data_IF_159267931263
#
_entry.id   IF_159267931263
#
_cell.length_a   1.000
_cell.length_b   1.000
_cell.length_c   1.000
_cell.angle_alpha   90.00
_cell.angle_beta   90.00
_cell.angle_gamma   90.00
#
_symmetry.space_group_name_H-M   'P 1'
#
loop_
_entity.id
_entity.type
_entity.pdbx_description
1 polymer ?
#
# COMPACT_ATOMS: atom_id res chain seq x y z
N UNK A 1 -24.70 -4.50 27.57
CA UNK A 1 -25.32 -4.56 26.21
C UNK A 1 -24.44 -3.26 25.43
N UNK A 2 -23.73 -3.47 24.47
CA UNK A 2 -23.02 -2.08 23.36
C UNK A 2 -24.04 -1.95 22.20
N UNK A 3 -24.52 -0.77 22.26
CA UNK A 3 -25.12 0.06 21.33
C UNK A 3 -24.78 -0.68 20.05
N UNK A 4 -25.67 -0.74 18.95
CA UNK A 4 -25.17 -1.26 17.68
C UNK A 4 -24.32 0.43 17.12
N UNK A 5 -23.04 -0.22 16.30
CA UNK A 5 -22.50 0.63 15.95
C UNK A 5 -22.98 0.94 14.86
N UNK A 6 -23.80 2.37 14.44
CA UNK A 6 -24.90 2.87 13.00
C UNK A 6 -23.11 2.42 12.14
N UNK A 7 -23.67 2.05 11.11
CA UNK A 7 -22.66 2.52 9.53
C UNK A 7 -22.54 2.96 9.78
N UNK A 8 -20.82 3.65 9.69
CA UNK A 8 -20.76 4.47 9.11
C UNK A 8 -21.02 4.26 7.74
N UNK A 9 -21.17 5.84 7.22
CA UNK A 9 -21.14 5.69 4.89
C UNK A 9 -20.33 5.40 4.75
N UNK A 10 -20.55 4.61 3.50
CA UNK A 10 -19.96 3.76 2.38
C UNK A 10 -18.54 4.36 2.24
N UNK A 11 -17.48 4.93 2.22
CA UNK A 11 -16.18 5.61 1.46
C UNK A 11 -16.45 4.69 0.22
N UNK A 12 -16.07 5.20 -0.94
CA UNK A 12 -15.93 4.29 -2.08
C UNK A 12 -14.42 5.48 -2.44
N UNK A 13 -13.32 4.06 -2.90
CA UNK A 13 -12.06 4.17 -2.84
C UNK A 13 -11.51 3.63 -4.14
N UNK A 14 -10.46 4.86 -4.84
CA UNK A 14 -9.79 4.06 -5.73
C UNK A 14 -8.60 3.90 -5.58
N UNK A 15 -7.67 2.65 -5.66
CA UNK A 15 -6.18 2.53 -5.93
C UNK A 15 -5.85 3.11 -6.98
N UNK A 16 -4.29 4.11 -6.84
CA UNK A 16 -3.90 4.64 -7.41
C UNK A 16 -3.48 4.22 -9.04
N UNK A 17 -3.35 2.36 -8.65
CA UNK A 17 -2.77 1.67 -10.00
C UNK A 17 -3.60 1.88 -11.26
N UNK A 18 -4.71 2.18 -11.05
CA UNK A 18 -5.57 2.76 -11.89
C UNK A 18 -5.38 3.48 -13.08
N UNK A 19 -4.29 4.44 -12.45
CA UNK A 19 -4.01 4.78 -13.55
C UNK A 19 -2.54 5.05 -14.34
N UNK A 20 -2.51 3.57 -14.36
CA UNK A 20 -1.00 3.39 -14.19
C UNK A 20 -0.58 3.03 -16.11
N UNK A 21 -1.81 2.76 -16.58
CA UNK A 21 -2.25 2.48 -18.47
C UNK A 21 -1.31 3.89 -18.88
N UNK A 22 -0.72 3.69 -19.75
CA UNK A 22 0.39 4.69 -20.26
C UNK A 22 -0.35 5.67 -20.81
N UNK A 23 -1.39 5.15 -22.21
CA UNK A 23 -2.83 6.09 -22.68
C UNK A 23 -3.27 7.20 -22.08
N UNK A 24 -3.32 6.76 -20.58
CA UNK A 24 -4.20 8.19 -19.92
C UNK A 24 -3.34 9.30 -19.84
N UNK A 25 -1.59 9.01 -20.04
CA UNK A 25 -0.94 10.15 -20.46
C UNK A 25 -0.69 10.86 -21.18
N UNK A 26 -0.86 10.12 -22.61
CA UNK A 26 -0.78 10.09 -23.72
C UNK A 26 0.69 9.41 -23.74
N UNK A 27 1.46 8.75 -23.29
CA UNK A 27 3.20 8.35 -23.20
C UNK A 27 2.19 6.94 -23.86
N UNK A 28 3.69 6.35 -24.48
CA UNK A 28 3.79 4.79 -25.44
C UNK A 28 3.70 3.73 -24.06
N UNK A 29 4.49 4.18 -23.14
CA UNK A 29 5.28 2.86 -22.34
C UNK A 29 4.98 3.48 -20.69
N UNK A 30 5.04 1.85 -20.20
CA UNK A 30 5.10 2.51 -18.61
C UNK A 30 6.05 2.87 -18.07
N UNK A 31 7.49 2.55 -18.47
CA UNK A 31 8.84 3.34 -17.96
C UNK A 31 8.93 4.71 -18.46
N UNK A 32 7.93 5.33 -19.67
CA UNK A 32 8.12 7.06 -19.98
C UNK A 32 7.26 7.15 -18.61
N UNK A 33 6.30 6.84 -18.25
CA UNK A 33 5.36 6.86 -17.07
C UNK A 33 6.35 7.02 -15.97
N UNK A 34 6.54 6.06 -15.64
CA UNK A 34 7.56 6.14 -14.30
C UNK A 34 8.65 7.53 -14.30
N UNK A 35 9.53 7.33 -15.69
CA UNK A 35 10.70 9.00 -15.62
C UNK A 35 10.25 9.79 -15.63
N UNK A 36 9.06 10.04 -15.88
CA UNK A 36 8.19 11.43 -16.00
C UNK A 36 8.07 11.96 -14.49
N UNK A 37 7.07 10.51 -13.91
CA UNK A 37 6.51 11.12 -12.95
C UNK A 37 7.76 11.20 -12.24
N UNK A 38 8.89 10.55 -12.08
CA UNK A 38 9.73 10.83 -10.98
C UNK A 38 10.95 12.19 -11.22
N UNK A 39 10.69 12.36 -12.51
CA UNK A 39 11.15 13.88 -13.00
C UNK A 39 10.15 15.18 -12.43
N UNK A 40 9.24 14.46 -12.58
CA UNK A 40 7.95 15.75 -12.40
C UNK A 40 6.96 15.21 -11.55
N UNK A 41 7.32 15.36 -10.41
CA UNK A 41 6.42 14.53 -9.28
C UNK A 41 5.18 15.24 -8.59
N UNK A 42 4.70 16.54 -9.31
CA UNK A 42 3.57 17.20 -9.30
C UNK A 42 2.48 16.62 -10.26
N UNK A 43 3.11 16.46 -11.82
CA UNK A 43 2.15 16.21 -13.09
C UNK A 43 1.76 15.09 -12.67
N UNK A 44 2.49 13.97 -12.31
CA UNK A 44 1.74 12.70 -11.75
C UNK A 44 0.59 13.01 -10.34
N UNK A 45 0.73 13.93 -9.87
CA UNK A 45 0.17 13.94 -8.65
C UNK A 45 -1.20 14.36 -8.90
N UNK A 46 -1.15 15.88 -9.76
CA UNK A 46 -2.14 16.73 -9.84
C UNK A 46 -3.37 16.11 -10.84
N UNK A 47 -2.88 14.99 -11.69
CA UNK A 47 -3.62 14.38 -12.54
C UNK A 47 -4.33 13.65 -11.63
N UNK A 48 -3.48 12.50 -11.26
CA UNK A 48 -4.45 11.37 -10.71
C UNK A 48 -5.15 12.48 -10.20
N UNK A 49 -4.99 13.28 -8.79
CA UNK A 49 -6.68 13.72 -7.74
C UNK A 49 -7.15 14.33 -8.65
N UNK A 50 -7.14 15.04 -9.65
CA UNK A 50 -8.09 15.93 -10.48
C UNK A 50 -9.08 14.62 -11.14
N UNK A 51 -8.80 13.65 -11.75
CA UNK A 51 -9.06 12.55 -12.47
C UNK A 51 -9.99 12.09 -11.46
N UNK A 52 -9.56 11.65 -10.08
CA UNK A 52 -10.34 11.23 -9.00
C UNK A 52 -12.01 12.15 -8.74
N UNK A 53 -11.33 13.46 -8.63
CA UNK A 53 -12.46 14.38 -8.08
C UNK A 53 -13.56 14.50 -9.75
N UNK A 54 -12.98 14.79 -10.45
CA UNK A 54 -13.85 14.54 -11.85
C UNK A 54 -15.03 13.44 -11.84
N UNK A 55 -13.98 12.28 -11.52
CA UNK A 55 -14.98 11.26 -11.38
C UNK A 55 -16.04 11.03 -10.18
N UNK A 56 -16.47 12.16 -9.27
CA UNK A 56 -16.89 11.90 -8.16
C UNK A 56 -16.32 11.13 -6.69
N UNK A 57 -15.02 10.71 -6.74
CA UNK A 57 -14.39 9.95 -6.40
C UNK A 57 -14.01 10.28 -4.85
N UNK A 58 -14.24 9.78 -3.69
CA UNK A 58 -13.81 10.72 -2.74
C UNK A 58 -12.85 10.08 -1.76
N UNK A 59 -12.24 9.04 -1.70
CA UNK A 59 -10.97 8.20 -1.39
C UNK A 59 -10.30 7.75 -2.10
N UNK A 60 -8.85 7.81 -1.67
CA UNK A 60 -7.94 6.84 -2.47
C UNK A 60 -6.98 5.95 -1.68
N UNK A 61 -6.70 5.15 -2.26
CA UNK A 61 -5.53 3.94 -1.88
C UNK A 61 -3.88 4.35 -2.97
N UNK A 62 -3.33 4.47 -2.07
CA UNK A 62 -1.62 4.83 -2.55
C UNK A 62 -1.18 3.47 -2.97
N UNK A 63 0.00 3.63 -3.73
CA UNK A 63 0.24 1.79 -4.04
C UNK A 63 1.93 2.40 -4.13
N UNK A 64 2.63 1.26 -4.96
CA UNK A 64 4.22 1.71 -4.91
C UNK A 64 4.47 2.45 -6.23
N UNK A 65 5.59 2.82 -6.27
CA UNK A 65 6.08 4.60 -7.23
C UNK A 65 5.24 4.20 -8.59
N UNK A 66 4.69 4.92 -9.72
CA UNK A 66 4.99 6.72 -8.81
C UNK A 66 3.56 7.09 -8.26
N UNK A 67 3.11 6.30 -7.31
CA UNK A 67 2.07 6.33 -6.43
C UNK A 67 2.25 6.03 -4.88
N UNK A 68 3.19 6.52 -4.48
CA UNK A 68 3.66 6.22 -3.30
C UNK A 68 3.97 7.25 -2.55
N UNK A 69 4.31 6.98 -0.87
CA UNK A 69 4.36 8.08 -0.14
C UNK A 69 5.50 9.15 -0.75
N UNK A 70 6.38 8.57 -0.72
CA UNK A 70 7.47 9.44 -1.26
C UNK A 70 7.53 10.45 -1.97
N UNK A 71 6.92 9.49 -3.55
CA UNK A 71 6.65 10.85 -4.69
C UNK A 71 5.48 11.94 -3.98
N UNK A 72 4.59 11.60 -2.83
CA UNK A 72 3.76 12.02 -3.00
C UNK A 72 4.43 13.32 -1.87
N UNK A 73 5.30 12.77 -0.95
CA UNK A 73 6.14 13.92 -0.18
C UNK A 73 7.03 14.68 -1.21
N UNK A 74 7.64 14.16 -2.55
CA UNK A 74 8.20 14.88 -3.62
C UNK A 74 7.26 16.27 -4.19
N UNK A 75 6.16 15.44 -4.31
CA UNK A 75 5.16 16.49 -4.92
C UNK A 75 4.75 17.91 -4.18
N UNK A 76 4.26 17.40 -2.84
CA UNK A 76 3.75 18.60 -1.72
C UNK A 76 4.55 18.79 -0.70
N UNK A 77 5.63 18.50 -0.81
CA UNK A 77 6.85 19.17 0.41
C UNK A 77 6.87 18.14 1.71
N UNK A 78 5.79 17.76 2.01
CA UNK A 78 5.10 16.51 3.34
C UNK A 78 4.01 16.16 3.37
N UNK A 79 3.92 14.98 4.19
CA UNK A 79 2.87 14.80 4.68
C UNK A 79 1.39 15.44 4.53
N UNK A 80 1.51 16.12 5.25
CA UNK A 80 0.73 17.80 5.43
C UNK A 80 0.06 18.42 4.49
N UNK A 81 1.26 18.48 3.64
CA UNK A 81 0.57 19.20 2.25
C UNK A 81 -0.03 18.26 0.93
N UNK A 82 0.36 17.42 1.18
CA UNK A 82 -0.25 16.20 0.45
C UNK A 82 -1.41 16.22 1.17
N UNK A 83 -2.21 16.09 2.38
CA UNK A 83 -3.31 16.03 3.07
C UNK A 83 -4.18 17.41 2.83
N UNK A 84 -3.44 18.60 3.00
CA UNK A 84 -3.93 19.80 2.34
C UNK A 84 -4.65 19.90 0.58
N UNK A 85 -3.93 18.78 -0.51
CA UNK A 85 -3.52 19.11 -1.89
C UNK A 85 -5.44 17.74 -1.94
N UNK A 86 -5.37 16.81 -0.80
CA UNK A 86 -6.67 15.67 -1.09
C UNK A 86 -7.72 16.75 -0.68
N UNK A 87 -7.44 17.63 0.58
CA UNK A 87 -8.86 17.78 1.32
C UNK A 87 -9.46 19.24 0.24
N UNK A 88 -8.55 20.04 -0.36
CA UNK A 88 -8.64 20.93 -1.32
C UNK A 88 -9.51 20.46 -3.02
N UNK A 89 -9.78 19.33 -2.93
CA UNK A 89 -10.41 18.77 -4.47
C UNK A 89 -11.58 17.26 -3.33
N UNK A 90 -11.96 17.19 -2.22
CA UNK A 90 -12.62 16.88 -1.59
C UNK A 90 -12.37 15.43 -1.38
N UNK A 91 -11.37 14.92 -1.00
CA UNK A 91 -10.61 13.81 -1.83
C UNK A 91 -10.20 13.35 0.18
N UNK A 92 -10.12 11.92 0.42
CA UNK A 92 -9.09 11.19 1.76
C UNK A 92 -8.55 10.17 1.38
N UNK A 93 -7.35 10.19 1.87
CA UNK A 93 -6.48 9.06 2.38
C UNK A 93 -7.46 7.75 2.54
N UNK A 94 -6.93 6.76 2.79
CA UNK A 94 -8.06 5.38 3.28
C UNK A 94 -6.69 4.59 3.50
N UNK A 95 -5.98 4.41 2.51
CA UNK A 95 -5.03 2.94 2.71
C UNK A 95 -3.93 3.73 2.03
N UNK A 96 -2.49 2.56 2.15
CA UNK A 96 -1.61 2.26 1.22
C UNK A 96 -1.21 1.08 1.17
N UNK A 97 -0.29 0.56 0.30
CA UNK A 97 -0.31 -0.36 -0.20
C UNK A 97 1.64 -0.63 0.41
N UNK A 98 1.70 -1.66 0.59
CA UNK A 98 2.68 -2.00 1.54
C UNK A 98 3.71 -3.49 1.06
N UNK A 99 4.82 -3.07 -0.05
CA UNK A 99 5.40 -4.38 -0.96
C UNK A 99 6.73 -4.53 0.17
N UNK A 100 6.93 -3.98 0.46
CA UNK A 100 8.63 -4.25 0.99
C UNK A 100 9.03 -5.62 1.68
N UNK A 101 7.95 -6.42 2.21
CA UNK A 101 7.94 -7.66 2.77
C UNK A 101 8.28 -8.89 1.30
N UNK A 102 7.74 -8.38 0.29
CA UNK A 102 8.67 -9.46 -0.71
C UNK A 102 9.85 -8.50 -1.04
N UNK A 103 10.34 -7.30 -1.07
CA UNK A 103 11.26 -6.81 -1.36
C UNK A 103 12.22 -6.92 -0.78
N UNK A 104 12.40 -7.54 0.06
CA UNK A 104 13.63 -7.50 1.30
C UNK A 104 13.60 -9.21 1.55
N UNK A 105 14.85 -9.59 2.15
CA UNK A 105 15.24 -10.77 3.06
C UNK A 105 14.60 -10.70 3.97
N UNK A 106 13.01 -11.00 4.12
CA UNK A 106 12.44 -10.63 5.78
C UNK A 106 12.92 -12.12 6.37
N UNK A 107 13.46 -13.17 6.27
CA UNK A 107 13.88 -14.03 7.06
C UNK A 107 15.13 -13.84 7.95
N UNK A 108 15.80 -12.81 7.56
CA UNK A 108 16.91 -12.63 8.35
C UNK A 108 16.66 -11.40 9.25
N UNK A 109 17.65 -10.91 10.33
CA UNK A 109 17.55 -10.24 11.16
C UNK A 109 17.40 -8.68 11.00
N UNK A 110 18.02 -8.38 9.82
CA UNK A 110 18.45 -7.33 9.15
C UNK A 110 17.57 -6.77 7.89
N UNK A 111 17.05 -7.53 7.04
CA UNK A 111 16.00 -7.58 6.84
C UNK A 111 14.51 -7.30 6.89
N UNK A 112 14.52 -8.40 8.60
CA UNK A 112 12.95 -7.72 9.38
C UNK A 112 13.32 -6.27 9.81
N UNK A 113 14.38 -6.07 10.20
CA UNK A 113 14.70 -4.24 11.13
C UNK A 113 14.41 -3.76 9.89
N UNK A 114 14.67 -3.76 8.62
CA UNK A 114 14.49 -2.87 7.19
C UNK A 114 13.16 -2.69 7.07
N UNK A 115 12.36 -3.96 7.03
CA UNK A 115 11.24 -3.84 7.11
C UNK A 115 9.92 -3.17 7.99
N UNK A 116 10.41 -3.55 9.36
CA UNK A 116 9.75 -2.27 10.47
C UNK A 116 9.72 -1.11 10.27
N UNK A 117 11.01 -0.59 10.12
CA UNK A 117 11.78 0.70 10.31
C UNK A 117 10.80 1.36 8.87
N UNK A 118 10.64 0.47 7.85
CA UNK A 118 9.79 1.07 6.81
C UNK A 118 8.66 1.30 7.01
N UNK A 119 7.95 0.28 7.54
CA UNK A 119 6.47 0.16 7.86
C UNK A 119 6.27 1.38 9.05
N UNK A 120 7.10 1.81 10.01
CA UNK A 120 6.82 3.06 10.87
C UNK A 120 6.95 3.75 10.15
N UNK A 121 7.62 4.68 9.30
CA UNK A 121 8.08 5.22 8.43
C UNK A 121 6.96 5.52 7.72
N UNK A 122 5.95 4.39 6.82
CA UNK A 122 4.97 4.66 6.04
C UNK A 122 4.19 5.00 7.42
N UNK A 123 3.61 4.19 7.80
CA UNK A 123 2.73 4.59 9.22
C UNK A 123 2.36 5.56 9.95
N UNK A 124 3.47 6.82 9.99
CA UNK A 124 3.68 7.55 10.51
C UNK A 124 2.75 8.76 9.18
N UNK A 125 3.92 8.77 7.92
CA UNK A 125 3.42 9.51 6.85
C UNK A 125 1.37 9.16 6.75
N UNK A 126 1.15 8.07 6.82
CA UNK A 126 -0.28 7.63 6.62
C UNK A 126 -1.28 8.68 7.69
N UNK A 127 -0.50 8.22 9.03
CA UNK A 127 -1.41 8.83 9.95
C UNK A 127 -0.93 10.68 9.82
N UNK A 128 -0.05 11.46 9.35
CA UNK A 128 -0.12 12.90 9.21
C UNK A 128 -0.76 12.98 8.14
N UNK A 129 -0.91 12.41 6.99
CA UNK A 129 -1.59 12.24 5.86
C UNK A 129 -3.12 12.25 5.89
N UNK A 130 -4.01 11.40 6.83
CA UNK A 130 -5.54 11.15 7.10
C UNK A 130 -5.58 9.94 6.65
N UNK A 131 -4.55 8.87 6.40
CA UNK A 131 -5.05 7.46 6.30
C UNK A 131 -4.71 6.97 7.60
N UNK A 132 -5.42 5.52 7.36
CA UNK A 132 -6.32 4.55 8.85
C UNK A 132 -5.30 3.23 8.36
N UNK A 133 -4.86 2.37 7.57
CA UNK A 133 -4.44 1.38 7.13
C UNK A 133 -3.29 1.32 6.16
N UNK A 134 -2.49 0.08 7.13
CA UNK A 134 -1.15 0.07 5.91
C UNK A 134 -1.64 -1.69 5.25
N UNK A 135 -1.48 -1.65 4.04
CA UNK A 135 -2.33 -2.88 3.39
C UNK A 135 -0.84 -3.93 2.94
N UNK A 136 -0.29 -4.87 3.67
CA UNK A 136 1.08 -5.84 3.43
C UNK A 136 0.41 -6.62 2.52
N UNK A 137 1.17 -6.30 1.19
CA UNK A 137 1.47 -7.35 0.23
C UNK A 137 2.56 -8.53 0.75
N UNK A 138 2.07 -9.79 0.55
CA UNK A 138 3.19 -11.09 1.36
C UNK A 138 3.98 -11.59 -0.12
N UNK A 139 4.89 -12.21 0.70
CA UNK A 139 6.42 -12.39 -0.88
C UNK A 139 5.10 -13.37 -1.99
N UNK A 140 6.07 -12.92 -2.88
CA UNK A 140 5.60 -13.87 -4.41
C UNK A 140 6.13 -15.52 -3.86
N UNK A 141 5.47 -16.66 -4.58
CA UNK A 141 5.70 -17.56 -4.25
C UNK A 141 6.71 -17.69 -5.51
N UNK A 142 7.77 -18.15 -5.36
CA UNK A 142 8.84 -18.53 -6.38
C UNK A 142 8.80 -20.45 -6.85
N UNK A 143 8.02 -20.86 -6.57
CA UNK A 143 8.00 -21.96 -6.21
C UNK A 143 7.29 -22.81 -7.82
N UNK A 144 6.91 -22.10 -8.79
CA UNK A 144 6.06 -22.36 -10.20
C UNK A 144 7.37 -22.89 -10.73
N UNK A 145 6.25 -24.49 -10.95
CA UNK A 145 6.96 -25.75 -11.65
C UNK A 145 8.77 -26.10 -10.87
N UNK A 146 8.27 -25.73 -9.36
CA UNK A 146 9.33 -26.44 -8.42
C UNK A 146 8.97 -28.10 -8.56
N UNK A 147 9.68 -29.10 -8.64
CA UNK A 147 10.33 -30.55 -8.32
C UNK A 147 11.10 -30.73 -6.94
N UNK A 148 10.71 -31.30 -6.27
CA UNK A 148 9.32 -31.63 -5.93
C UNK A 148 8.49 -30.11 -5.43
N UNK A 149 7.05 -30.17 -5.58
CA UNK A 149 6.19 -29.13 -5.71
C UNK A 149 6.41 -28.67 -3.86
N UNK A 150 6.28 -27.58 -3.70
CA UNK A 150 6.82 -26.52 -3.26
C UNK A 150 5.52 -25.55 -2.29
N UNK A 151 5.10 -26.35 -1.33
CA UNK A 151 3.62 -25.64 -0.22
C UNK A 151 4.25 -24.40 0.63
N UNK A 152 3.34 -23.39 0.73
CA UNK A 152 3.01 -22.77 1.96
C UNK A 152 2.81 -23.47 2.89
N UNK A 153 3.44 -23.91 3.89
CA UNK A 153 3.07 -24.70 5.05
C UNK A 153 3.36 -23.77 6.68
N UNK A 154 3.17 -24.46 7.47
CA UNK A 154 3.09 -24.07 9.01
C UNK A 154 4.40 -23.42 9.19
N UNK A 155 5.90 -24.06 9.12
CA UNK A 155 7.36 -23.52 8.71
C UNK A 155 7.63 -22.68 7.79
N UNK A 156 7.00 -22.17 7.25
CA UNK A 156 6.75 -20.94 5.84
C UNK A 156 5.54 -19.57 6.76
N UNK A 157 4.67 -20.21 7.24
CA UNK A 157 3.93 -19.34 7.87
C UNK A 157 3.80 -18.66 9.15
N UNK A 158 4.50 -19.52 10.05
CA UNK A 158 4.66 -18.99 11.23
C UNK A 158 6.04 -17.64 11.54
N UNK A 159 7.43 -17.92 10.77
CA UNK A 159 7.99 -16.93 11.26
C UNK A 159 7.50 -15.65 10.04
N UNK A 160 6.37 -15.57 9.25
CA UNK A 160 5.80 -14.77 8.65
C UNK A 160 4.53 -13.85 9.27
N UNK A 161 3.81 -14.96 9.73
CA UNK A 161 2.98 -14.65 10.85
C UNK A 161 3.21 -13.46 12.19
N UNK A 162 5.01 -13.94 12.66
CA UNK A 162 5.17 -13.65 13.75
C UNK A 162 5.70 -12.01 13.09
N UNK A 163 6.28 -11.68 12.02
CA UNK A 163 6.43 -10.71 11.29
C UNK A 163 5.44 -9.44 11.37
N UNK A 164 4.49 -10.52 10.49
CA UNK A 164 3.00 -9.28 10.40
C UNK A 164 2.34 -9.10 11.84
N UNK A 165 3.22 -9.63 12.67
CA UNK A 165 2.62 -9.07 14.20
C UNK A 165 3.37 -8.24 14.53
N UNK A 166 4.93 -8.17 14.59
CA UNK A 166 5.73 -6.66 14.80
C UNK A 166 5.66 -5.98 13.87
N UNK A 167 4.84 -6.09 12.54
CA UNK A 167 4.34 -5.11 11.97
C UNK A 167 3.37 -3.96 12.27
N UNK A 168 2.18 -5.30 12.55
CA UNK A 168 0.89 -4.70 13.29
C UNK A 168 1.32 -3.65 14.95
N UNK A 169 2.24 -4.51 15.82
CA UNK A 169 2.99 -3.74 16.45
C UNK A 169 3.32 -2.24 16.12
N UNK A 170 3.78 -1.74 15.31
CA UNK A 170 4.33 -1.03 14.93
C UNK A 170 3.77 0.03 14.42
N UNK A 171 2.80 -0.19 13.25
CA UNK A 171 1.74 0.47 12.91
C UNK A 171 0.69 0.83 13.89
N UNK A 172 0.55 -0.01 14.87
CA UNK A 172 -0.40 0.56 15.93
C UNK A 172 -0.43 1.54 16.54
N UNK A 173 1.29 1.85 17.21
CA UNK A 173 1.92 3.04 17.75
C UNK A 173 1.64 4.41 17.04
N UNK A 174 1.43 4.42 15.78
CA UNK A 174 1.33 5.43 15.03
C UNK A 174 -0.68 5.73 14.93
N UNK A 175 -1.38 4.61 15.92
CA UNK A 175 -2.87 4.72 15.27
C UNK A 175 -3.42 3.68 13.56
N UNK A 176 -2.43 3.41 12.96
CA UNK A 176 -2.34 3.13 11.79
C UNK A 176 -3.22 1.08 12.19
N UNK A 177 -4.04 0.64 11.23
CA UNK A 177 -4.37 -0.65 11.16
C UNK A 177 -3.66 -1.33 9.94
N UNK A 178 -2.76 -2.42 10.60
CA UNK A 178 -2.40 -3.40 9.12
C UNK A 178 -3.61 -4.76 8.80
N UNK A 179 -3.52 -4.08 7.48
CA UNK A 179 -4.46 -5.28 6.69
C UNK A 179 -3.61 -6.13 5.90
N UNK A 180 -3.85 -7.71 6.17
CA UNK A 180 -3.09 -8.40 4.96
C UNK A 180 -3.93 -8.37 3.70
N UNK A 181 -2.98 -8.22 2.37
CA UNK A 181 -3.88 -8.24 1.22
C UNK A 181 -3.65 -10.07 0.80
N UNK A 182 -4.59 -10.61 0.48
CA UNK A 182 -4.58 -11.70 -0.34
C UNK A 182 -4.48 -11.52 -1.92
N UNK A 183 -3.29 -11.70 -2.53
CA UNK A 183 -3.08 -11.55 -3.74
C UNK A 183 -2.92 -12.86 -4.45
N UNK A 184 -3.06 -13.14 -5.90
CA UNK A 184 -2.97 -13.94 -6.91
C UNK A 184 -1.37 -14.53 -6.63
N UNK A 185 -0.69 -15.71 -6.51
CA UNK A 185 0.43 -16.01 -6.48
C UNK A 185 1.43 -15.71 -5.44
N UNK A 186 0.82 -15.02 -4.38
CA UNK A 186 1.61 -14.34 -3.14
C UNK A 186 1.57 -15.94 -2.19
N UNK A 187 1.91 -15.77 -0.90
CA UNK A 187 1.97 -16.44 0.07
C UNK A 187 0.59 -16.64 0.51
N UNK A 188 0.05 -15.61 0.30
CA UNK A 188 -1.73 -15.95 0.92
C UNK A 188 -2.72 -15.70 -0.24
N UNK A 189 -2.71 -16.60 -1.25
CA UNK A 189 -3.43 -16.46 -1.96
C UNK A 189 -5.08 -17.12 -1.78
N UNK A 190 -4.81 -18.43 -1.54
CA UNK A 190 -6.14 -19.64 -1.15
C UNK A 190 -6.72 -19.50 0.00
N UNK A 191 -7.68 -19.60 0.33
CA UNK A 191 -8.52 -19.92 1.42
C UNK A 191 -7.76 -20.87 3.05
N UNK A 192 -7.16 -21.85 2.41
CA UNK A 192 -5.96 -22.63 3.09
C UNK A 192 -4.96 -21.52 3.54
N UNK A 193 -4.15 -20.73 2.73
CA UNK A 193 -3.09 -20.18 3.18
C UNK A 193 -3.64 -18.93 4.13
N UNK A 194 -4.85 -18.49 4.28
CA UNK A 194 -5.54 -17.81 4.66
C UNK A 194 -5.53 -18.45 6.40
N UNK A 195 -5.94 -19.49 6.20
CA UNK A 195 -6.56 -20.57 7.64
C UNK A 195 -4.90 -20.84 8.49
N UNK A 196 -3.98 -20.25 7.65
CA UNK A 196 -2.39 -20.84 8.15
C UNK A 196 -1.83 -19.78 9.13
#
# INVERSE_FOLDING_TARGET
MSAPVKPTETLYAVDLITFYHPEFWGLATFDELVAKAAAEPRWFWDRCLGALAEAGVTGLEMTFPPGDWRSAVAAYGSPEGFAEALEARGLTLVSGFFAEIDRSEWRTPEGRRDILRAAAEYADFLQRAGGSVLVAGLPLRRTVGAQPALFVDMATAEPLAALLNEIGDVTLRHGIRLAVHTEAHSMMCTGRDVDL
#
